data_IF_594297423854
#
_entry.id   IF_594297423854
#
_cell.length_a   1.000
_cell.length_b   1.000
_cell.length_c   1.000
_cell.angle_alpha   90.00
_cell.angle_beta   90.00
_cell.angle_gamma   90.00
#
_symmetry.space_group_name_H-M   'P 1'
#
loop_
_entity.id
_entity.type
_entity.pdbx_description
1 polymer ?
#
# COMPACT_ATOMS: atom_id res chain seq x y z
N UNK A 1 -10.52 24.58 29.39
CA UNK A 1 -9.89 24.86 28.28
C UNK A 1 -9.57 23.71 27.80
N UNK A 2 -10.73 22.44 27.43
CA UNK A 2 -10.47 21.31 26.40
C UNK A 2 -9.97 21.73 25.23
N UNK A 3 -8.82 21.39 24.63
CA UNK A 3 -8.34 21.43 23.14
C UNK A 3 -9.43 20.38 22.56
N UNK A 4 -10.39 20.43 21.42
CA UNK A 4 -10.73 19.72 20.60
C UNK A 4 -9.92 19.36 20.22
N UNK A 5 -9.56 17.69 20.09
CA UNK A 5 -9.03 16.45 19.51
C UNK A 5 -9.81 16.73 17.83
N UNK A 6 -9.41 17.39 17.03
CA UNK A 6 -10.15 17.36 15.62
C UNK A 6 -9.55 16.14 15.13
N UNK A 7 -10.42 14.59 15.23
CA UNK A 7 -9.99 13.76 14.05
C UNK A 7 -9.44 14.16 13.01
N UNK A 8 -8.82 13.88 11.98
CA UNK A 8 -8.56 14.03 10.78
C UNK A 8 -9.77 13.51 9.95
N UNK A 9 -10.50 13.84 9.21
CA UNK A 9 -11.33 13.74 8.51
C UNK A 9 -11.09 12.95 7.76
N UNK A 10 -11.22 11.43 7.96
CA UNK A 10 -11.40 10.44 7.11
C UNK A 10 -11.39 10.81 5.22
N UNK A 11 -10.65 11.25 4.48
CA UNK A 11 -10.70 12.09 3.62
C UNK A 11 -11.30 10.43 2.94
N UNK A 12 -12.85 11.06 1.58
CA UNK A 12 -13.63 9.56 1.27
C UNK A 12 -12.33 9.63 0.22
N UNK A 13 -11.95 8.03 0.43
CA UNK A 13 -10.95 7.63 -1.30
C UNK A 13 -11.45 7.84 -2.11
N UNK A 14 -10.55 7.82 -2.99
CA UNK A 14 -10.60 7.74 -4.36
C UNK A 14 -11.14 6.66 -5.02
N UNK A 15 -11.70 6.40 -5.97
CA UNK A 15 -11.94 4.95 -6.14
C UNK A 15 -11.10 4.81 -7.94
N UNK A 16 -11.10 3.40 -8.82
CA UNK A 16 -10.35 3.00 -9.59
C UNK A 16 -10.56 4.31 -10.78
N UNK A 17 -12.13 4.53 -10.32
CA UNK A 17 -12.64 5.56 -11.41
C UNK A 17 -11.91 6.61 -11.36
N UNK A 18 -12.13 7.32 -9.91
CA UNK A 18 -11.89 8.66 -10.22
C UNK A 18 -10.99 9.36 -11.13
N UNK A 19 -11.12 10.81 -12.13
CA UNK A 19 -10.62 11.33 -12.88
C UNK A 19 -9.02 11.34 -12.85
N UNK A 20 -9.03 11.88 -11.26
CA UNK A 20 -6.99 12.32 -10.98
C UNK A 20 -6.69 11.03 -11.29
N UNK A 21 -7.08 9.25 -10.85
CA UNK A 21 -6.79 8.53 -11.07
C UNK A 21 -6.43 7.85 -12.23
N UNK A 22 -7.64 8.22 -13.15
CA UNK A 22 -7.63 7.66 -14.57
C UNK A 22 -6.38 8.69 -15.65
N UNK A 23 -6.38 9.93 -14.70
CA UNK A 23 -5.27 10.85 -16.24
C UNK A 23 -4.04 10.70 -15.27
N UNK A 24 -3.90 9.86 -13.98
CA UNK A 24 -2.38 9.44 -13.82
C UNK A 24 -1.81 8.58 -14.26
N UNK A 25 -2.93 7.11 -14.74
CA UNK A 25 -2.70 6.10 -15.36
C UNK A 25 -2.66 6.43 -16.73
N UNK A 26 -2.66 7.01 -17.46
CA UNK A 26 -2.66 8.02 -18.56
C UNK A 26 -1.15 8.26 -18.63
N UNK A 27 -0.68 9.02 -17.97
CA UNK A 27 0.39 9.51 -17.87
C UNK A 27 1.27 8.27 -17.52
N UNK A 28 0.98 7.73 -16.81
CA UNK A 28 1.92 6.67 -16.69
C UNK A 28 2.45 5.74 -18.13
N UNK A 29 0.84 5.38 -18.50
CA UNK A 29 1.34 4.95 -19.80
C UNK A 29 1.67 5.39 -20.78
N UNK A 30 1.90 6.59 -21.16
CA UNK A 30 2.37 7.99 -22.06
C UNK A 30 4.02 7.33 -21.54
N UNK A 31 4.26 7.44 -20.26
CA UNK A 31 5.75 7.59 -19.71
C UNK A 31 6.44 6.33 -20.02
N UNK A 32 5.05 5.50 -19.83
CA UNK A 32 6.23 3.59 -19.50
C UNK A 32 6.06 3.06 -21.54
N UNK A 33 5.47 4.03 -22.65
CA UNK A 33 5.28 3.61 -24.33
C UNK A 33 4.15 2.28 -24.21
N UNK A 34 3.68 2.25 -23.35
CA UNK A 34 2.04 1.34 -23.50
C UNK A 34 1.02 1.99 -22.76
N UNK A 35 0.02 1.32 -23.10
CA UNK A 35 -1.40 1.41 -22.21
C UNK A 35 -1.61 0.21 -21.09
N UNK A 36 -1.46 0.85 -19.84
CA UNK A 36 -1.59 0.22 -18.36
C UNK A 36 -3.34 -0.46 -18.41
N UNK A 37 -3.41 -1.41 -17.94
CA UNK A 37 -4.60 -2.30 -17.67
C UNK A 37 -5.07 -0.66 -16.53
N UNK A 38 -6.43 -1.18 -16.13
CA UNK A 38 -7.36 -0.42 -15.21
C UNK A 38 -6.69 -0.77 -14.03
N UNK A 39 -6.54 0.02 -12.56
CA UNK A 39 -6.06 -0.12 -11.63
C UNK A 39 -7.00 -0.91 -10.94
N UNK A 40 -6.54 -2.31 -10.15
CA UNK A 40 -7.69 -2.85 -9.59
C UNK A 40 -7.86 -2.33 -7.91
N UNK A 41 -7.07 -1.36 -7.52
CA UNK A 41 -7.45 -0.52 -6.29
C UNK A 41 -6.88 0.56 -5.96
N UNK A 42 -7.14 1.37 -4.95
CA UNK A 42 -6.70 2.53 -4.97
C UNK A 42 -6.32 2.77 -3.39
N UNK A 43 -5.45 3.34 -2.88
CA UNK A 43 -5.40 3.29 -1.08
C UNK A 43 -4.18 3.86 -0.92
N UNK A 44 -3.87 4.41 0.50
CA UNK A 44 -2.86 5.22 0.47
C UNK A 44 -2.01 3.74 1.84
N UNK A 45 -0.55 4.45 1.92
CA UNK A 45 0.08 3.69 2.93
C UNK A 45 0.21 4.76 4.18
N UNK A 46 -0.95 5.53 4.56
CA UNK A 46 -0.91 6.45 5.71
C UNK A 46 0.03 7.73 5.66
N UNK A 47 1.25 7.42 5.35
CA UNK A 47 2.62 8.22 5.33
C UNK A 47 2.91 8.76 4.01
N UNK A 48 3.23 9.35 3.36
CA UNK A 48 4.25 9.81 2.33
C UNK A 48 5.69 9.30 2.86
N UNK A 49 5.97 9.05 3.57
CA UNK A 49 7.57 8.09 3.34
C UNK A 49 7.06 7.16 3.47
N UNK A 50 6.35 6.30 3.37
CA UNK A 50 6.24 4.85 3.00
C UNK A 50 5.79 4.79 1.32
N UNK A 51 5.02 5.89 0.70
CA UNK A 51 4.93 5.91 -0.65
C UNK A 51 6.22 6.25 -1.25
N UNK A 52 7.33 7.53 -0.40
CA UNK A 52 8.16 7.67 -1.15
C UNK A 52 9.55 6.31 -1.26
N UNK A 53 9.45 5.57 0.06
CA UNK A 53 9.91 4.43 0.29
C UNK A 53 9.32 3.33 -0.92
N UNK A 54 8.51 3.16 -1.18
CA UNK A 54 7.91 2.21 -2.36
C UNK A 54 8.55 2.79 -4.01
N UNK A 55 8.24 3.73 -3.60
CA UNK A 55 8.94 4.82 -5.20
C UNK A 55 10.69 4.20 -5.34
N UNK A 56 11.10 4.42 -4.60
CA UNK A 56 12.58 4.18 -3.92
C UNK A 56 13.21 2.91 -4.72
N UNK A 57 12.13 2.09 -4.68
CA UNK A 57 12.13 0.62 -4.49
C UNK A 57 13.10 -0.20 -2.65
N UNK A 58 12.65 0.70 -1.90
CA UNK A 58 12.78 0.06 -0.50
C UNK A 58 11.65 -0.69 0.56
N UNK A 59 10.75 -0.20 0.32
CA UNK A 59 9.08 -0.75 0.51
C UNK A 59 8.86 -1.46 -0.68
N UNK A 60 8.80 -3.05 -0.73
CA UNK A 60 8.80 -3.43 -1.40
C UNK A 60 7.43 -4.81 -1.38
N UNK A 61 6.52 -4.89 0.36
CA UNK A 61 5.99 -5.65 0.77
C UNK A 61 4.58 -4.52 1.20
N UNK A 62 3.56 -5.15 1.91
CA UNK A 62 2.63 -4.54 2.79
C UNK A 62 1.55 -5.50 2.86
N UNK A 63 1.10 -5.88 4.24
CA UNK A 63 0.28 -6.09 5.35
C UNK A 63 -0.75 -5.55 5.07
N UNK A 64 -1.78 -6.03 5.35
CA UNK A 64 -3.46 -5.84 5.00
C UNK A 64 -3.91 -6.80 6.21
N UNK A 65 -4.63 -6.08 7.12
CA UNK A 65 -5.78 -6.35 7.88
C UNK A 65 -7.08 -5.67 8.08
N UNK A 66 -8.38 -6.11 8.14
CA UNK A 66 -8.55 -7.25 7.60
C UNK A 66 -8.06 -7.46 6.54
N UNK A 67 -7.87 -9.29 6.24
CA UNK A 67 -8.38 -9.76 4.62
C UNK A 67 -9.27 -9.41 4.07
N UNK A 68 -9.22 -8.62 2.95
CA UNK A 68 -9.81 -8.55 1.87
C UNK A 68 -11.27 -9.36 1.46
N UNK A 69 -12.74 -9.01 1.62
CA UNK A 69 -13.41 -10.47 1.40
C UNK A 69 -14.26 -9.96 0.67
N UNK A 70 -15.04 -10.05 -0.60
CA UNK A 70 -14.08 -10.88 -1.77
C UNK A 70 -12.39 -9.80 -1.78
N UNK A 71 -11.14 -10.35 -2.45
CA UNK A 71 -9.77 -10.17 -2.57
C UNK A 71 -10.56 -9.59 -3.78
N UNK A 72 -9.92 -7.85 -4.32
CA UNK A 72 -10.68 -7.51 -5.36
C UNK A 72 -9.24 -7.34 -6.27
N UNK A 73 -8.35 -7.47 -6.03
CA UNK A 73 -6.63 -7.31 -7.00
C UNK A 73 -6.17 -8.57 -6.98
N UNK A 74 -5.54 -9.45 -7.54
CA UNK A 74 -4.53 -10.51 -8.10
C UNK A 74 -3.15 -10.07 -8.28
N UNK A 75 -2.67 -11.12 -8.85
CA UNK A 75 -1.03 -11.32 -9.03
C UNK A 75 -1.12 -10.91 -10.45
N UNK A 76 -0.68 -9.59 -10.83
CA UNK A 76 -0.13 -9.06 -11.85
C UNK A 76 -0.82 -7.88 -12.41
N UNK A 77 -1.95 -7.67 -10.99
CA UNK A 77 -2.99 -6.30 -11.40
C UNK A 77 -2.17 -5.54 -10.95
N UNK A 78 -2.54 -4.06 -10.86
CA UNK A 78 -1.88 -2.80 -10.76
C UNK A 78 -2.74 -1.98 -9.98
N UNK A 79 -2.40 -1.27 -8.93
CA UNK A 79 -2.47 -0.40 -7.61
C UNK A 79 -2.47 1.24 -7.74
N UNK A 80 -3.21 1.82 -7.51
CA UNK A 80 -2.47 3.38 -7.37
C UNK A 80 -2.44 3.53 -5.94
N UNK A 81 -1.24 3.87 -5.85
CA UNK A 81 -0.82 4.30 -4.29
C UNK A 81 -1.03 6.16 -4.08
N UNK A 82 -2.13 6.76 -3.08
CA UNK A 82 -1.92 7.67 -3.18
C UNK A 82 -1.02 8.62 -1.78
N UNK A 83 -0.76 9.68 -2.34
CA UNK A 83 0.05 10.51 -0.84
C UNK A 83 -1.38 10.82 0.58
N UNK A 84 -0.68 11.17 1.05
CA UNK A 84 -1.17 11.76 2.41
C UNK A 84 -2.16 12.80 2.37
N UNK A 85 -1.91 13.63 1.09
CA UNK A 85 -2.30 14.57 0.48
C UNK A 85 -3.82 13.98 -0.34
N UNK A 86 -3.69 12.79 -0.61
CA UNK A 86 -5.32 11.74 -0.90
C UNK A 86 -4.58 11.80 -2.75
N UNK A 87 -3.64 12.60 -3.53
CA UNK A 87 -3.77 12.53 -5.01
C UNK A 87 -2.37 11.49 -4.95
N UNK A 88 -2.66 10.69 -6.25
CA UNK A 88 -1.97 9.66 -6.94
C UNK A 88 -0.81 10.01 -6.84
N UNK A 89 0.27 8.70 -6.51
CA UNK A 89 1.60 9.40 -6.59
C UNK A 89 2.32 8.17 -6.80
N UNK A 90 1.90 7.01 -6.92
CA UNK A 90 2.38 6.15 -7.30
C UNK A 90 1.56 4.79 -7.75
N UNK A 91 2.14 4.00 -9.09
CA UNK A 91 0.98 2.80 -9.08
C UNK A 91 2.44 1.32 -8.98
N UNK A 92 1.58 0.66 -8.72
CA UNK A 92 2.60 -0.68 -8.40
C UNK A 92 1.52 -2.25 -9.16
N UNK A 93 2.48 -3.03 -8.92
CA UNK A 93 2.33 -4.73 -9.83
C UNK A 93 1.98 -5.24 -8.64
N UNK A 94 1.09 -6.12 -8.44
CA UNK A 94 0.92 -6.86 -7.33
C UNK A 94 2.01 -8.34 -7.35
N UNK A 95 2.90 -8.81 -6.99
CA UNK A 95 4.03 -10.17 -7.30
C UNK A 95 3.28 -11.17 -6.71
N UNK A 96 2.81 -10.72 -5.18
CA UNK A 96 2.82 -12.44 -5.08
C UNK A 96 1.94 -11.92 -3.41
N UNK A 97 0.83 -13.00 -3.15
CA UNK A 97 0.57 -13.11 -1.98
C UNK A 97 0.38 -14.47 -0.61
N UNK A 98 0.87 -13.94 0.10
CA UNK A 98 0.75 -15.30 0.88
C UNK A 98 -0.37 -14.50 2.45
N UNK A 99 -1.50 -15.66 2.97
CA UNK A 99 -1.92 -15.20 4.09
C UNK A 99 -1.52 -16.41 4.99
N UNK A 100 -1.42 -15.61 6.31
CA UNK A 100 -0.41 -16.32 7.38
C UNK A 100 -0.97 -15.64 8.68
N UNK A 101 -0.86 -16.15 9.86
CA UNK A 101 -0.76 -15.19 10.74
C UNK A 101 0.01 -14.19 11.41
N UNK A 102 -0.29 -13.04 12.15
CA UNK A 102 1.42 -12.19 12.12
C UNK A 102 2.20 -12.36 12.89
N UNK A 103 2.11 -13.07 13.83
CA UNK A 103 3.46 -13.64 14.43
C UNK A 103 4.26 -14.53 13.71
N UNK A 104 3.58 -15.07 12.16
CA UNK A 104 4.58 -15.77 11.52
C UNK A 104 4.99 -14.95 10.05
N UNK A 105 4.58 -13.95 10.72
CA UNK A 105 5.36 -12.87 9.28
C UNK A 105 6.61 -13.03 8.86
N UNK A 106 7.18 -13.36 8.06
CA UNK A 106 8.75 -13.84 8.03
C UNK A 106 9.15 -12.61 7.90
N UNK A 107 10.49 -12.37 8.77
CA UNK A 107 11.85 -11.19 8.80
C UNK A 107 11.50 -10.27 7.70
N UNK A 108 12.07 -11.06 7.12
CA UNK A 108 12.73 -10.45 5.05
C UNK A 108 11.80 -10.03 4.39
N UNK A 109 10.31 -10.56 5.28
CA UNK A 109 9.17 -9.93 4.47
C UNK A 109 8.82 -8.42 5.24
N UNK A 110 9.04 -8.44 6.60
CA UNK A 110 8.98 -7.70 7.56
C UNK A 110 9.93 -6.25 7.07
N UNK A 111 10.85 -6.35 6.86
CA UNK A 111 12.30 -5.63 6.27
C UNK A 111 11.73 -5.36 4.97
N UNK A 112 11.57 -6.01 4.44
CA UNK A 112 10.76 -5.15 3.01
C UNK A 112 9.70 -4.41 2.95
N UNK A 113 8.95 -4.29 3.94
CA UNK A 113 7.96 -3.21 4.51
C UNK A 113 8.37 -1.84 4.69
N UNK A 114 9.93 -1.83 4.67
CA UNK A 114 10.48 -0.21 5.09
C UNK A 114 10.02 0.52 6.36
N UNK A 115 9.72 -0.08 7.15
CA UNK A 115 8.93 0.57 8.49
C UNK A 115 10.12 0.65 9.95
N UNK A 116 11.56 -0.09 9.81
CA UNK A 116 11.97 0.00 10.91
C UNK A 116 13.04 -1.65 10.64
N UNK A 117 13.46 -2.08 11.96
CA UNK A 117 13.56 -3.36 11.85
C UNK A 117 12.20 -4.36 12.16
N UNK A 118 12.43 -5.33 12.50
CA UNK A 118 11.44 -6.36 12.87
C UNK A 118 10.51 -6.11 14.17
N UNK A 119 10.74 -5.74 14.73
CA UNK A 119 10.51 -5.44 16.23
C UNK A 119 9.39 -3.99 15.67
N UNK A 120 10.04 -3.43 15.65
CA UNK A 120 9.60 -1.39 15.01
C UNK A 120 8.37 -2.32 13.84
N UNK A 121 8.48 -2.70 12.98
CA UNK A 121 7.66 -3.40 12.20
C UNK A 121 6.34 -3.99 12.98
N UNK A 122 6.62 -4.61 13.70
CA UNK A 122 5.89 -5.48 14.62
C UNK A 122 4.86 -4.66 15.95
N UNK A 123 5.61 -4.19 16.48
CA UNK A 123 4.99 -3.01 17.39
C UNK A 123 4.28 -2.13 16.92
N UNK A 124 4.97 -1.85 15.42
CA UNK A 124 3.79 -0.26 14.64
C UNK A 124 2.85 -1.12 14.11
N UNK A 125 2.51 -2.30 13.50
CA UNK A 125 1.78 -2.80 13.32
C UNK A 125 -0.06 -3.25 13.89
N UNK A 126 1.09 -3.59 14.90
CA UNK A 126 -0.67 -4.14 16.68
C UNK A 126 -0.83 -2.93 16.89
N UNK A 127 0.12 -1.23 16.84
CA UNK A 127 -0.84 0.06 17.60
C UNK A 127 -1.34 0.68 16.64
N UNK A 128 -1.31 0.15 15.00
CA UNK A 128 -1.90 0.96 13.70
C UNK A 128 -3.33 0.18 13.59
N UNK A 129 -3.18 -1.08 14.18
CA UNK A 129 -4.51 -1.70 13.35
C UNK A 129 -5.50 -1.95 14.87
N UNK A 130 -4.69 -2.21 16.08
CA UNK A 130 -5.69 -1.92 17.36
C UNK A 130 -6.27 0.20 17.16
N UNK A 131 -6.02 0.73 16.75
CA UNK A 131 -6.61 2.15 16.48
C UNK A 131 -7.30 2.24 15.45
N UNK A 132 -7.45 1.39 14.20
CA UNK A 132 -7.64 1.42 13.30
C UNK A 132 -9.50 0.66 13.36
N UNK A 133 -9.31 -0.24 14.49
CA UNK A 133 -11.07 -0.95 14.48
C UNK A 133 -11.65 -0.36 15.49
N UNK A 134 -12.45 0.16 14.45
CA UNK A 134 -13.32 0.86 15.45
C UNK A 134 -14.28 -0.17 16.70
N UNK A 135 -14.03 -1.61 16.35
CA UNK A 135 -14.94 -2.55 17.46
C UNK A 135 -13.68 -3.14 18.41
N UNK A 136 -12.39 -2.60 18.32
CA UNK A 136 -11.72 -3.18 19.56
C UNK A 136 -11.55 -4.31 19.16
N UNK A 137 -10.88 -5.68 18.19
CA UNK A 137 -10.50 -6.27 18.10
C UNK A 137 -9.11 -6.55 18.48
N UNK A 138 -8.52 -7.44 19.31
CA UNK A 138 -7.19 -7.23 20.04
C UNK A 138 -6.18 -8.08 18.79
N UNK A 139 -5.99 -7.23 17.91
CA UNK A 139 -5.25 -6.99 16.48
C UNK A 139 -4.16 -8.09 17.39
N UNK A 140 -3.20 -9.43 16.99
CA UNK A 140 -2.24 -9.86 17.61
C UNK A 140 -1.73 -10.80 16.73
N UNK A 141 -0.44 -11.36 17.28
CA UNK A 141 0.00 -12.42 16.77
C UNK A 141 -0.66 -13.43 15.46
N UNK A 142 -1.70 -13.85 16.62
CA UNK A 142 -2.69 -15.04 16.40
C UNK A 142 -3.36 -14.42 15.13
N UNK A 143 -3.83 -12.88 14.40
CA UNK A 143 -4.23 -12.69 14.05
C UNK A 143 -4.14 -12.62 12.26
N UNK A 144 -4.82 -13.53 11.31
CA UNK A 144 -4.98 -13.96 10.07
C UNK A 144 -4.57 -12.70 9.08
N UNK A 145 -3.48 -11.96 8.49
CA UNK A 145 -2.98 -11.13 7.77
C UNK A 145 -3.08 -11.61 6.19
N UNK A 146 -3.21 -10.75 5.45
CA UNK A 146 -2.28 -11.11 4.19
C UNK A 146 -1.27 -10.24 3.54
N UNK A 147 -0.19 -11.12 3.28
CA UNK A 147 1.32 -9.90 3.20
C UNK A 147 0.97 -10.01 1.43
N UNK A 148 1.26 -8.87 1.11
CA UNK A 148 1.50 -8.54 -0.74
C UNK A 148 3.14 -8.58 -0.52
N UNK A 149 3.60 -8.99 -1.68
CA UNK A 149 4.65 -8.15 -2.42
C UNK A 149 4.66 -7.86 -3.62
N UNK A 150 5.20 -6.56 -4.12
CA UNK A 150 4.69 -5.57 -4.65
C UNK A 150 5.86 -4.81 -5.47
N UNK A 151 5.94 -4.40 -6.51
CA UNK A 151 6.80 -3.61 -6.87
C UNK A 151 6.27 -2.59 -7.52
N UNK A 152 6.80 -1.43 -7.76
CA UNK A 152 6.83 0.10 -7.92
C UNK A 152 6.95 0.58 -9.36
N UNK A 153 5.71 0.36 -10.32
CA UNK A 153 6.04 0.64 -11.87
C UNK A 153 6.02 1.90 -12.17
N UNK A 154 5.45 2.66 -11.64
CA UNK A 154 6.03 3.92 -12.16
C UNK A 154 5.50 5.07 -10.42
N UNK A 155 5.93 6.30 -10.44
CA UNK A 155 7.17 6.98 -11.08
C UNK A 155 8.49 5.84 -10.83
N UNK A 156 8.97 5.77 -11.92
CA UNK A 156 10.47 4.60 -11.89
C UNK A 156 11.89 5.33 -11.82
N UNK A 157 12.46 5.01 -10.11
CA UNK A 157 13.59 6.03 -10.23
C UNK A 157 14.38 4.67 -10.84
N UNK A 158 15.23 5.21 -11.80
CA UNK A 158 16.50 4.32 -12.40
C UNK A 158 16.26 3.16 -13.12
N UNK A 159 15.39 3.40 -14.16
CA UNK A 159 14.88 2.22 -14.78
C UNK A 159 14.62 2.79 -16.30
N UNK A 160 15.95 2.88 -17.17
CA UNK A 160 15.96 2.73 -18.56
C UNK A 160 15.02 2.02 -19.23
N UNK A 161 14.90 2.88 -19.93
CA UNK A 161 13.56 2.01 -20.85
C UNK A 161 13.94 0.59 -21.40
N UNK A 162 13.09 -0.30 -21.45
CA UNK A 162 13.50 -1.73 -21.65
C UNK A 162 14.30 -1.38 -23.21
N UNK A 163 15.74 -1.90 -23.21
CA UNK A 163 16.29 -1.53 -24.64
C UNK A 163 15.67 -2.99 -25.61
N UNK A 164 14.70 -2.31 -26.39
CA UNK A 164 13.90 -3.43 -27.32
C UNK A 164 15.11 -4.55 -28.59
#
# INVERSE_FOLDING_TARGET
>A
MAQASTQPATMTGKSVTDPEVLAFMDKASEALGYKLPAPKDVYSFALDLHTQNAIDGKKTATTSWPIPKPLHWGIGDYSVGLSQAGKPAMIMRTLSFVECRFGDVAEDFALAEAEGDYQEYHDGHVEWYRRSDPNGHLFNDDSMVLCERFECIYPRKGIDPPTL
#
